data_IF_813028540542
#
_entry.id   IF_813028540542
#
_cell.length_a   1.000
_cell.length_b   1.000
_cell.length_c   1.000
_cell.angle_alpha   90.00
_cell.angle_beta   90.00
_cell.angle_gamma   90.00
#
_symmetry.space_group_name_H-M   'P 1'
#
loop_
_entity.id
_entity.type
_entity.pdbx_description
1 polymer ?
#
# COMPACT_ATOMS: atom_id res chain seq x y z
N UNK A 1 -17.50 11.89 51.85
CA UNK A 1 -18.49 12.18 50.89
C UNK A 1 -18.64 12.60 49.97
N UNK A 2 -18.61 11.71 48.83
CA UNK A 2 -19.27 12.01 47.50
C UNK A 2 -20.17 12.53 47.05
N UNK A 3 -19.97 13.84 46.40
CA UNK A 3 -21.93 14.40 46.27
C UNK A 3 -22.54 13.35 44.91
N UNK A 4 -23.77 12.90 45.09
CA UNK A 4 -24.49 12.17 43.98
C UNK A 4 -24.11 12.75 42.47
N UNK A 5 -23.92 14.51 42.50
CA UNK A 5 -23.35 14.92 40.80
C UNK A 5 -22.81 14.30 40.94
N UNK A 6 -21.32 14.32 41.19
CA UNK A 6 -20.12 13.95 41.12
C UNK A 6 -19.58 12.83 40.43
N UNK A 7 -20.45 11.42 40.65
CA UNK A 7 -20.77 10.09 40.17
C UNK A 7 -21.63 9.98 38.89
N UNK A 8 -22.74 11.17 38.93
CA UNK A 8 -23.20 11.18 37.49
C UNK A 8 -22.72 12.19 36.45
N UNK A 9 -21.61 13.23 36.88
CA UNK A 9 -20.92 13.53 35.48
C UNK A 9 -19.37 12.86 35.16
N UNK A 10 -18.80 11.70 36.34
CA UNK A 10 -18.12 11.34 35.65
C UNK A 10 -18.82 10.22 34.75
N UNK A 11 -19.98 9.69 35.61
CA UNK A 11 -20.78 8.23 34.52
C UNK A 11 -21.46 8.98 33.13
N UNK A 12 -21.61 10.84 33.20
CA UNK A 12 -22.00 10.94 31.91
C UNK A 12 -20.40 11.24 30.65
N UNK A 13 -19.41 11.59 31.37
CA UNK A 13 -18.41 11.89 30.50
C UNK A 13 -17.45 9.94 30.47
N UNK A 14 -17.79 8.82 30.92
CA UNK A 14 -17.38 8.15 30.67
C UNK A 14 -18.28 7.39 29.94
N UNK A 15 -19.49 7.40 29.36
CA UNK A 15 -20.09 7.60 28.41
C UNK A 15 -20.21 7.65 26.99
N UNK A 16 -19.64 9.07 27.69
CA UNK A 16 -19.24 9.89 26.05
C UNK A 16 -18.17 9.21 25.30
N UNK A 17 -17.01 9.14 26.22
CA UNK A 17 -16.00 8.62 25.92
C UNK A 17 -16.13 7.06 25.21
N UNK A 18 -16.93 6.67 25.58
CA UNK A 18 -17.11 4.98 25.03
C UNK A 18 -18.15 5.06 23.96
N UNK A 19 -18.62 6.26 23.78
CA UNK A 19 -19.27 6.58 22.29
C UNK A 19 -18.53 7.07 21.37
N UNK A 20 -17.62 7.89 21.68
CA UNK A 20 -17.03 8.28 20.51
C UNK A 20 -15.65 7.18 20.51
N UNK A 21 -15.52 6.54 21.16
CA UNK A 21 -14.50 5.28 20.90
C UNK A 21 -14.88 3.98 20.31
N UNK A 22 -16.25 4.81 19.86
CA UNK A 22 -17.32 3.71 18.72
C UNK A 22 -16.41 3.68 17.48
N UNK A 23 -15.10 3.50 16.97
CA UNK A 23 -14.56 3.59 16.02
C UNK A 23 -15.30 3.27 15.12
N UNK A 24 -14.88 4.27 14.04
CA UNK A 24 -15.31 4.24 12.37
C UNK A 24 -14.86 3.56 11.75
N UNK A 25 -15.07 2.01 12.07
CA UNK A 25 -15.03 1.37 10.52
C UNK A 25 -16.15 1.75 9.47
N UNK A 26 -15.04 2.03 8.67
CA UNK A 26 -15.45 2.81 7.44
C UNK A 26 -16.30 1.41 6.81
N UNK A 27 -17.55 1.56 6.51
CA UNK A 27 -17.98 0.22 6.00
C UNK A 27 -17.47 0.26 4.01
N UNK A 28 -16.52 -0.86 4.39
CA UNK A 28 -16.03 -1.54 3.53
C UNK A 28 -16.66 -1.14 2.06
N UNK A 29 -16.23 -0.23 1.34
CA UNK A 29 -16.95 -0.40 0.06
C UNK A 29 -17.06 -1.68 -0.90
N UNK A 30 -18.27 -1.20 -1.29
CA UNK A 30 -18.75 -2.53 -2.07
C UNK A 30 -18.09 -2.44 -3.42
N UNK A 31 -17.25 -1.84 -4.11
CA UNK A 31 -16.17 -1.82 -4.85
C UNK A 31 -15.00 -1.94 -4.68
N UNK A 32 -14.44 -1.75 -3.72
CA UNK A 32 -13.20 -2.05 -3.13
C UNK A 32 -13.55 -3.63 -3.02
N UNK A 33 -14.62 -4.72 -2.25
CA UNK A 33 -14.40 -5.69 -2.59
C UNK A 33 -14.39 -6.31 -3.14
N UNK A 34 -15.46 -6.01 -4.52
CA UNK A 34 -15.12 -6.82 -5.54
C UNK A 34 -14.42 -6.55 -6.36
N UNK A 35 -13.39 -5.51 -6.53
CA UNK A 35 -12.13 -5.21 -6.92
C UNK A 35 -10.97 -6.46 -5.97
N UNK A 36 -11.46 -6.49 -4.83
CA UNK A 36 -10.32 -7.07 -4.00
C UNK A 36 -10.62 -8.59 -4.28
N UNK A 37 -11.92 -9.40 -4.10
CA UNK A 37 -12.43 -10.74 -4.74
C UNK A 37 -11.76 -11.34 -5.73
N UNK A 38 -11.42 -10.09 -6.94
CA UNK A 38 -10.80 -10.37 -8.13
C UNK A 38 -9.34 -10.83 -7.96
N UNK A 39 -8.82 -10.82 -7.22
CA UNK A 39 -7.50 -10.92 -6.42
C UNK A 39 -7.02 -12.21 -5.78
N UNK A 40 -5.99 -12.82 -5.92
CA UNK A 40 -5.44 -13.95 -5.47
C UNK A 40 -4.96 -13.44 -4.02
N UNK A 41 -5.09 -11.79 -3.44
CA UNK A 41 -4.54 -11.52 -2.18
C UNK A 41 -5.72 -10.53 -2.17
N UNK A 42 -6.90 -11.21 -1.14
CA UNK A 42 -7.98 -10.65 -1.01
C UNK A 42 -7.93 -9.99 0.41
N UNK A 43 -7.48 -10.35 1.70
CA UNK A 43 -7.55 -9.64 2.61
C UNK A 43 -6.03 -8.77 2.61
N UNK A 44 -4.68 -8.55 1.62
CA UNK A 44 -4.12 -7.68 1.81
C UNK A 44 -4.36 -6.57 0.73
N UNK A 45 -5.13 -6.72 -0.35
CA UNK A 45 -5.62 -6.12 -1.11
C UNK A 45 -6.99 -5.10 -0.29
N UNK A 46 -7.65 -5.19 0.52
CA UNK A 46 -8.88 -4.89 1.60
C UNK A 46 -7.40 -4.23 2.31
N UNK A 47 -7.15 -4.46 3.01
CA UNK A 47 -5.74 -3.36 3.76
C UNK A 47 -5.32 -2.88 3.21
N UNK A 48 -4.28 -2.84 1.91
CA UNK A 48 -4.02 -1.85 0.95
C UNK A 48 -4.87 -0.70 0.66
N UNK A 49 -6.51 -0.78 0.42
CA UNK A 49 -7.03 0.49 0.10
C UNK A 49 -8.13 0.88 0.77
N UNK A 50 -8.26 -0.39 2.51
CA UNK A 50 -9.25 0.65 3.08
C UNK A 50 -8.74 1.70 3.94
N UNK A 51 -7.65 1.70 4.07
CA UNK A 51 -6.47 3.13 4.60
C UNK A 51 -6.90 4.27 4.29
N UNK A 52 -7.23 4.57 2.58
CA UNK A 52 -7.56 5.60 2.40
C UNK A 52 -8.69 6.21 2.01
N UNK A 53 -9.48 6.66 2.35
CA UNK A 53 -10.50 7.30 1.91
C UNK A 53 -11.33 7.80 1.03
N UNK A 54 -10.29 7.88 0.09
CA UNK A 54 -10.61 8.20 -2.05
C UNK A 54 -11.35 6.78 -2.22
N UNK A 55 -11.01 5.72 -1.93
CA UNK A 55 -11.07 4.86 -2.25
C UNK A 55 -12.59 4.13 -1.61
N UNK A 56 -12.62 4.19 -0.61
CA UNK A 56 -14.14 3.88 0.31
C UNK A 56 -15.06 5.12 -0.29
N UNK A 57 -14.83 6.03 -0.77
CA UNK A 57 -15.66 7.53 -1.62
C UNK A 57 -15.73 6.79 -2.74
N UNK A 58 -14.87 5.94 -3.96
CA UNK A 58 -15.11 5.81 -5.32
C UNK A 58 -16.51 5.50 -5.56
N UNK A 59 -16.91 6.14 -6.76
CA UNK A 59 -18.54 5.92 -7.51
C UNK A 59 -18.20 5.02 -8.79
N UNK A 60 -16.93 4.58 -8.91
CA UNK A 60 -17.32 3.55 -10.48
C UNK A 60 -15.72 2.59 -10.07
N UNK A 61 -15.55 1.79 -11.24
CA UNK A 61 -14.17 0.95 -10.61
C UNK A 61 -13.26 1.75 -11.71
N UNK A 62 -13.26 2.84 -12.46
CA UNK A 62 -12.14 3.88 -12.97
C UNK A 62 -11.70 4.79 -11.69
N UNK A 63 -12.05 5.49 -11.23
CA UNK A 63 -11.92 5.98 -10.13
C UNK A 63 -11.34 5.61 -9.20
N UNK A 64 -12.28 4.03 -8.52
CA UNK A 64 -11.37 3.50 -7.42
C UNK A 64 -9.97 3.00 -8.07
N UNK A 65 -9.81 2.42 -9.78
CA UNK A 65 -8.90 1.92 -10.40
C UNK A 65 -7.71 2.86 -9.95
N UNK A 66 -7.59 4.44 -10.33
CA UNK A 66 -7.26 5.51 -10.25
C UNK A 66 -6.56 5.49 -9.11
N UNK A 67 -6.91 5.64 -8.29
CA UNK A 67 -6.84 5.46 -6.47
C UNK A 67 -5.97 4.43 -6.44
N UNK A 68 -6.32 3.37 -6.34
CA UNK A 68 -6.16 2.40 -6.44
C UNK A 68 -4.12 2.23 -6.57
N UNK A 69 -3.82 2.58 -7.94
CA UNK A 69 -2.54 2.79 -8.81
C UNK A 69 -1.82 4.04 -8.10
N UNK A 70 -2.37 5.46 -7.61
CA UNK A 70 -2.16 6.41 -6.82
C UNK A 70 -1.62 5.72 -5.46
N UNK A 71 -2.24 4.66 -5.00
CA UNK A 71 -2.16 4.10 -2.90
C UNK A 71 -0.77 2.94 -3.65
N UNK A 72 -0.59 2.45 -4.84
CA UNK A 72 0.73 1.39 -4.92
C UNK A 72 1.89 2.87 -5.02
N UNK A 73 1.61 3.42 -6.06
CA UNK A 73 2.93 4.36 -6.37
C UNK A 73 3.35 5.12 -4.36
N UNK A 74 2.88 5.33 -4.18
CA UNK A 74 2.40 6.61 -2.69
C UNK A 74 3.10 5.20 -1.60
N UNK A 75 2.43 4.03 -1.56
CA UNK A 75 3.26 3.07 -0.75
C UNK A 75 4.51 2.82 -0.99
N UNK A 76 4.99 2.51 -1.74
CA UNK A 76 5.83 1.85 -2.85
C UNK A 76 7.04 2.96 -2.96
N UNK A 77 7.45 4.22 -3.25
CA UNK A 77 7.46 5.34 -2.28
C UNK A 77 7.73 5.08 -0.99
N UNK A 78 6.74 4.77 -0.29
CA UNK A 78 7.35 4.70 0.95
C UNK A 78 8.52 3.96 1.21
N UNK A 79 8.43 2.65 0.42
CA UNK A 79 9.45 1.03 1.07
C UNK A 79 10.50 1.94 0.07
N UNK A 80 10.72 2.82 -0.96
CA UNK A 80 12.28 3.44 -1.16
C UNK A 80 12.82 4.32 -0.13
N UNK A 81 11.72 5.38 1.15
CA UNK A 81 11.87 6.05 2.30
C UNK A 81 12.78 4.97 3.25
N UNK A 82 11.61 3.94 3.88
CA UNK A 82 12.66 3.37 4.28
C UNK A 82 14.35 2.68 4.16
N UNK A 83 14.08 2.54 2.42
CA UNK A 83 15.61 2.29 2.40
C UNK A 83 16.90 3.20 2.52
N UNK A 84 15.91 4.64 2.27
CA UNK A 84 16.60 5.30 2.91
C UNK A 84 17.36 5.59 3.78
N UNK A 85 16.02 5.25 4.81
CA UNK A 85 16.55 5.42 6.48
C UNK A 85 17.54 3.89 6.98
N UNK A 86 17.68 2.92 6.40
CA UNK A 86 18.18 1.81 6.50
C UNK A 86 19.55 2.26 5.81
N UNK A 87 20.03 3.20 4.86
CA UNK A 87 21.23 3.26 4.04
C UNK A 87 22.22 4.28 4.98
N UNK A 88 21.46 5.27 5.82
CA UNK A 88 22.02 5.87 6.65
C UNK A 88 22.05 5.92 8.52
N UNK A 89 21.30 4.24 8.62
CA UNK A 89 21.11 4.21 9.85
C UNK A 89 22.80 3.17 10.03
N UNK A 90 23.42 3.86 11.53
CA UNK A 90 24.68 2.94 11.62
C UNK A 90 24.46 1.62 11.68
N UNK A 91 23.36 1.20 12.36
CA UNK A 91 23.50 -0.23 12.96
C UNK A 91 22.91 -1.08 11.97
N UNK A 92 22.74 -0.64 10.55
CA UNK A 92 22.45 -1.30 9.40
C UNK A 92 23.38 -2.03 9.04
N UNK A 93 23.63 -3.35 8.48
CA UNK A 93 24.43 -4.46 8.29
C UNK A 93 25.42 -3.39 7.14
N UNK A 94 26.53 -3.44 7.37
CA UNK A 94 27.24 -2.78 6.11
C UNK A 94 27.39 -2.93 4.83
N UNK A 95 27.71 -4.82 4.72
CA UNK A 95 27.12 -5.51 3.84
C UNK A 95 26.13 -5.16 2.69
N UNK A 96 24.79 -4.82 3.72
CA UNK A 96 23.64 -4.61 2.97
C UNK A 96 23.29 -3.38 1.96
N UNK A 97 24.67 -2.68 2.32
CA UNK A 97 24.09 -1.37 1.62
C UNK A 97 24.10 -0.97 0.21
N UNK A 98 25.08 -1.97 -0.37
CA UNK A 98 24.73 -2.55 -2.02
C UNK A 98 23.77 -2.36 -2.74
N UNK A 99 23.07 -3.86 -1.49
CA UNK A 99 21.98 -4.37 -2.29
C UNK A 99 20.63 -2.96 -1.80
N UNK A 100 21.03 -2.67 -0.61
CA UNK A 100 19.63 -1.11 -0.75
C UNK A 100 19.88 -0.50 -1.53
N UNK A 101 21.13 0.09 -1.44
CA UNK A 101 21.37 0.90 -2.46
C UNK A 101 20.78 0.73 -4.34
N UNK A 102 21.06 -0.52 -4.52
CA UNK A 102 20.10 -0.89 -6.00
C UNK A 102 18.77 -1.49 -5.85
N UNK A 103 18.44 -1.37 -5.34
CA UNK A 103 16.74 -1.81 -4.92
C UNK A 103 16.05 -0.85 -4.97
N UNK A 104 16.55 0.58 -3.88
CA UNK A 104 16.21 1.98 -4.12
C UNK A 104 15.70 2.22 -5.45
N UNK A 105 16.67 2.12 -6.06
CA UNK A 105 16.48 2.20 -7.47
C UNK A 105 15.58 2.30 -8.40
N UNK A 106 15.08 0.22 -8.02
CA UNK A 106 13.72 -0.37 -8.63
C UNK A 106 12.88 0.34 -7.59
N UNK A 107 12.86 0.73 -7.05
CA UNK A 107 11.73 1.00 -5.85
C UNK A 107 10.97 2.26 -6.36
N UNK A 108 11.89 3.10 -6.39
CA UNK A 108 11.57 4.61 -7.22
C UNK A 108 11.15 4.31 -8.74
N UNK A 109 11.45 3.54 -9.57
CA UNK A 109 10.91 3.14 -11.43
C UNK A 109 9.87 2.43 -10.96
N UNK A 110 9.89 1.85 -10.05
CA UNK A 110 8.32 0.66 -9.60
C UNK A 110 7.30 1.91 -9.54
N UNK A 111 7.23 2.67 -8.21
CA UNK A 111 6.72 3.88 -8.05
C UNK A 111 6.18 4.59 -8.95
N UNK A 112 7.08 4.83 -9.82
CA UNK A 112 7.08 5.55 -11.22
C UNK A 112 5.95 5.05 -11.91
N UNK A 113 6.22 4.01 -12.45
CA UNK A 113 5.48 2.88 -13.12
C UNK A 113 3.72 2.72 -12.83
N UNK A 114 4.04 2.65 -11.38
CA UNK A 114 2.21 2.92 -11.04
C UNK A 114 1.82 4.26 -11.22
N UNK A 115 2.25 5.48 -10.66
CA UNK A 115 1.94 6.88 -11.24
C UNK A 115 1.66 6.66 -12.41
N UNK A 116 2.33 6.53 -13.46
CA UNK A 116 1.59 6.16 -15.20
C UNK A 116 0.56 5.54 -15.53
N UNK A 117 0.82 4.06 -14.86
CA UNK A 117 0.04 3.42 -14.83
C UNK A 117 -1.96 3.99 -14.33
N UNK A 118 -2.02 4.72 -13.40
CA UNK A 118 -2.57 5.64 -12.64
C UNK A 118 -3.57 6.66 -13.41
N UNK A 119 -2.50 7.64 -14.84
CA UNK A 119 -3.00 8.27 -15.89
C UNK A 119 -3.40 7.65 -16.96
N UNK A 120 -2.74 6.89 -17.12
CA UNK A 120 -3.18 6.27 -18.76
C UNK A 120 -4.72 5.18 -18.28
N UNK A 121 -4.84 5.00 -16.94
CA UNK A 121 -6.12 3.82 -16.58
C UNK A 121 -7.38 4.31 -17.56
N UNK A 122 -7.70 6.04 -17.52
CA UNK A 122 -9.10 6.20 -18.32
C UNK A 122 -8.00 6.58 -19.73
N UNK A 123 -7.52 6.63 -20.79
CA UNK A 123 -7.13 6.83 -21.74
C UNK A 123 -6.95 5.45 -22.95
N UNK A 124 -5.87 4.66 -21.88
CA UNK A 124 -5.66 2.80 -22.49
C UNK A 124 -5.16 1.93 -21.40
N UNK A 125 -6.40 0.99 -21.25
CA UNK A 125 -6.35 0.34 -19.90
C UNK A 125 -4.71 -0.47 -20.08
N UNK A 126 -5.07 -1.01 -21.51
CA UNK A 126 -3.93 -1.83 -21.98
C UNK A 126 -2.43 -1.18 -21.06
N UNK A 127 -1.84 0.05 -22.20
CA UNK A 127 -0.88 0.46 -21.34
C UNK A 127 -0.72 1.01 -20.04
N UNK A 128 -2.20 1.00 -19.11
CA UNK A 128 -2.18 0.68 -17.82
C UNK A 128 -1.43 -0.46 -17.27
N UNK A 129 -1.97 -1.56 -17.98
CA UNK A 129 -1.88 -3.09 -17.43
C UNK A 129 -0.50 -3.30 -17.99
N UNK A 130 0.65 -2.42 -18.95
CA UNK A 130 2.03 -2.78 -19.59
C UNK A 130 3.03 -2.08 -18.40
N UNK A 131 2.17 -0.84 -17.77
CA UNK A 131 3.22 -0.31 -16.54
C UNK A 131 3.20 -0.76 -15.46
N UNK A 132 1.82 -1.05 -14.85
CA UNK A 132 1.93 -2.44 -13.75
C UNK A 132 2.46 -3.29 -13.97
N UNK A 133 3.13 -4.25 -15.09
CA UNK A 133 3.62 -5.09 -15.52
C UNK A 133 5.44 -4.88 -15.59
N UNK A 134 5.65 -3.44 -15.27
CA UNK A 134 6.83 -3.02 -15.66
C UNK A 134 7.09 -2.78 -14.29
N UNK A 135 6.46 -2.54 -12.95
CA UNK A 135 6.62 -2.29 -11.87
C UNK A 135 6.89 -3.35 -11.40
N UNK A 136 6.19 -4.70 -11.54
CA UNK A 136 6.50 -5.99 -11.31
C UNK A 136 8.11 -5.95 -11.53
N UNK A 137 8.82 -5.92 -12.55
CA UNK A 137 9.99 -6.40 -13.15
C UNK A 137 10.82 -5.81 -12.49
N UNK A 138 10.46 -4.71 -12.06
CA UNK A 138 11.56 -3.91 -11.28
C UNK A 138 11.85 -4.67 -9.81
N UNK A 139 10.38 -5.12 -9.39
CA UNK A 139 10.54 -5.47 -7.69
C UNK A 139 11.42 -7.12 -8.07
N UNK A 140 10.92 -7.91 -9.22
CA UNK A 140 11.49 -8.91 -9.65
C UNK A 140 13.34 -9.02 -9.55
N UNK A 141 13.73 -7.91 -10.65
CA UNK A 141 15.35 -7.46 -10.51
C UNK A 141 16.00 -6.83 -9.28
N UNK A 142 15.03 -6.44 -8.37
CA UNK A 142 15.52 -5.97 -6.78
C UNK A 142 16.23 -7.56 -6.15
N UNK A 143 14.81 -8.02 -5.99
CA UNK A 143 14.73 -9.78 -5.68
C UNK A 143 15.99 -10.78 -5.97
N UNK A 144 16.22 -10.58 -7.67
CA UNK A 144 17.33 -10.98 -8.35
C UNK A 144 18.44 -10.73 -7.80
N UNK A 145 19.10 -9.53 -7.79
CA UNK A 145 19.95 -8.68 -7.63
C UNK A 145 20.29 -9.12 -5.89
N UNK A 146 19.07 -8.99 -5.13
CA UNK A 146 19.33 -9.60 -3.25
C UNK A 146 20.15 -10.98 -3.79
N UNK A 147 19.46 -12.08 -4.15
CA UNK A 147 19.52 -13.59 -4.78
C UNK A 147 21.26 -13.66 -5.07
N UNK A 148 21.56 -12.87 -6.00
CA UNK A 148 22.77 -13.24 -6.61
C UNK A 148 24.47 -12.69 -5.91
N UNK A 149 23.73 -11.83 -5.15
CA UNK A 149 24.32 -10.97 -3.65
C UNK A 149 25.09 -12.05 -2.69
N UNK A 150 23.88 -13.31 -2.53
CA UNK A 150 23.86 -14.03 -1.56
C UNK A 150 23.44 -13.75 0.05
N UNK A 151 22.26 -12.49 -0.54
CA UNK A 151 22.09 -11.83 0.74
C UNK A 151 20.47 -12.16 1.35
N UNK A 152 20.04 -12.22 2.17
CA UNK A 152 18.53 -12.36 2.90
C UNK A 152 18.45 -11.05 3.55
N UNK A 153 18.22 -10.22 3.26
CA UNK A 153 17.36 -8.31 3.91
C UNK A 153 15.95 -8.54 4.25
N UNK A 154 15.30 -9.43 5.52
CA UNK A 154 14.12 -9.48 5.66
C UNK A 154 13.20 -8.40 5.36
N UNK A 155 14.06 -7.06 5.86
CA UNK A 155 12.65 -5.73 5.60
C UNK A 155 12.73 -5.41 3.61
N UNK A 156 14.04 -5.92 3.49
CA UNK A 156 13.82 -5.41 2.08
C UNK A 156 12.74 -6.73 0.99
N UNK A 157 12.81 -8.18 1.75
CA UNK A 157 11.75 -9.24 0.95
C UNK A 157 10.32 -8.71 1.54
N UNK A 158 10.41 -7.99 2.36
CA UNK A 158 8.90 -7.74 2.76
C UNK A 158 8.65 -6.70 1.83
N UNK A 159 9.63 -5.68 1.67
CA UNK A 159 8.77 -4.39 1.18
C UNK A 159 8.31 -4.92 -0.36
N UNK A 160 9.10 -5.73 -1.15
CA UNK A 160 9.13 -6.20 -2.23
C UNK A 160 8.00 -6.86 -2.44
N UNK A 161 7.58 -8.08 -1.33
CA UNK A 161 6.62 -8.43 -1.34
C UNK A 161 5.31 -7.85 -1.03
N UNK A 162 5.61 -7.07 -0.76
CA UNK A 162 4.16 -6.11 -0.47
C UNK A 162 4.01 -5.17 -1.50
N UNK A 163 4.87 -4.87 -2.28
CA UNK A 163 4.71 -3.99 -3.62
C UNK A 163 4.14 -4.74 -5.17
N UNK A 164 4.66 -6.11 -4.48
CA UNK A 164 3.67 -7.26 -5.32
C UNK A 164 2.53 -7.58 -5.28
N UNK A 165 2.01 -7.60 -3.94
CA UNK A 165 0.39 -7.43 -3.76
C UNK A 165 0.12 -6.13 -4.34
N UNK A 166 0.37 -4.85 -4.43
CA UNK A 166 0.09 -3.95 -5.09
C UNK A 166 0.51 -4.14 -6.70
N UNK A 167 1.30 -4.71 -7.50
CA UNK A 167 1.06 -5.04 -8.51
C UNK A 167 0.36 -5.92 -8.88
N UNK A 168 -0.15 -7.39 -8.13
CA UNK A 168 -1.62 -8.07 -7.81
C UNK A 168 -3.09 -6.77 -8.21
N UNK A 169 -3.05 -5.65 -6.99
CA UNK A 169 -4.12 -5.05 -7.60
C UNK A 169 -4.33 -4.18 -8.45
N UNK A 170 -3.41 -3.94 -8.83
CA UNK A 170 -3.17 -2.98 -10.36
C UNK A 170 -3.91 -3.75 -11.50
N UNK A 171 -3.05 -5.05 -11.45
CA UNK A 171 -3.45 -6.27 -12.49
C UNK A 171 -5.16 -6.49 -12.66
N UNK A 172 -5.64 -6.78 -11.79
CA UNK A 172 -7.20 -6.75 -11.58
C UNK A 172 -7.76 -5.54 -11.76
N UNK A 173 -7.25 -4.21 -11.51
CA UNK A 173 -8.37 -2.87 -11.68
C UNK A 173 -7.80 -2.96 -13.58
N UNK A 174 -7.09 -2.99 -13.91
CA UNK A 174 -6.57 -2.65 -15.78
C UNK A 174 -7.12 -4.03 -16.38
N UNK A 175 -7.54 -4.95 -15.86
CA UNK A 175 -8.35 -6.07 -16.50
C UNK A 175 -10.10 -6.00 -16.32
N UNK A 176 -10.21 -4.92 -15.61
CA UNK A 176 -12.03 -4.64 -15.51
C UNK A 176 -11.89 -3.70 -16.73
N UNK A 177 -11.55 -2.84 -16.86
CA UNK A 177 -11.69 -1.85 -17.72
C UNK A 177 -11.69 -1.74 -19.52
#
# INVERSE_FOLDING_TARGET
>A
MDSPSQKLIISLVFCLAVFFSASSASAESVLVRELCRATKVNPECVAALNPDPRAAKATSHLSLGEIALQIAAENTTKRQELLDQMLVDPNTTSSWKPVLKTCKAHFETAAMQFSTASRELGLDAMSANYEVWMASDEIVACLAFMRSSKQDIPPLVTSCNYVKTLVSIGDAVTKRL
#
